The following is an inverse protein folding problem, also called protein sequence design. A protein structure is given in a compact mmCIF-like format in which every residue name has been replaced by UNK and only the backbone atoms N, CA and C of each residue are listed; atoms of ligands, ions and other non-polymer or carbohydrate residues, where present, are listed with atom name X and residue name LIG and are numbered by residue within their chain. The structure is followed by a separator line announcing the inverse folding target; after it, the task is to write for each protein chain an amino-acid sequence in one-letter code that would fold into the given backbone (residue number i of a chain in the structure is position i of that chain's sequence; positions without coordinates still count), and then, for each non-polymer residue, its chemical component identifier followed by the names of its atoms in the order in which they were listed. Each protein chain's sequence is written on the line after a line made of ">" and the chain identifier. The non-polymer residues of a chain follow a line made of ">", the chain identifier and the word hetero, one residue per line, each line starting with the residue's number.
data_IF_512081258474
#
_entry.id   IF_512081258474
#
_cell.length_a   1.000
_cell.length_b   1.000
_cell.length_c   1.000
_cell.angle_alpha   90.00
_cell.angle_beta   90.00
_cell.angle_gamma   90.00
#
_symmetry.space_group_name_H-M   'P 1'
#
loop_
_entity.id
_entity.type
_entity.pdbx_description
1 polymer ?
#
# COMPACT_ATOMS: atom_id res chain seq x y z
N UNK A 1 -15.79 -28.07 1.37
CA UNK A 1 -14.59 -28.09 1.83
C UNK A 1 -14.43 -26.52 2.29
N UNK A 2 -13.82 -26.87 3.82
CA UNK A 2 -13.18 -25.42 3.97
C UNK A 2 -12.50 -24.93 3.12
N UNK A 3 -12.44 -23.26 2.59
CA UNK A 3 -11.53 -22.79 2.27
C UNK A 3 -9.96 -22.06 3.21
N UNK A 4 -9.01 -22.84 3.45
CA UNK A 4 -7.86 -22.45 4.01
C UNK A 4 -7.96 -20.88 3.89
N UNK A 5 -7.60 -20.53 4.88
CA UNK A 5 -7.19 -18.98 4.97
C UNK A 5 -6.15 -18.44 4.79
N UNK A 6 -4.94 -19.60 4.08
CA UNK A 6 -3.66 -19.33 4.38
C UNK A 6 -3.28 -19.53 2.66
N UNK A 7 -2.47 -18.13 2.43
CA UNK A 7 -2.07 -18.07 0.85
C UNK A 7 -0.57 -17.71 0.56
N UNK A 8 -0.07 -18.66 -0.26
CA UNK A 8 1.00 -18.38 -0.38
C UNK A 8 1.43 -17.18 -1.24
N UNK A 9 2.30 -16.26 -1.52
CA UNK A 9 3.09 -15.11 -2.00
C UNK A 9 4.66 -15.06 -2.21
N UNK A 10 4.53 -15.06 -3.41
CA UNK A 10 6.27 -15.37 -3.44
C UNK A 10 6.70 -13.53 -4.64
N UNK A 11 7.66 -13.30 -4.23
CA UNK A 11 8.14 -11.68 -5.32
C UNK A 11 9.29 -12.21 -5.53
N UNK A 12 10.27 -11.59 -6.66
CA UNK A 12 11.23 -11.69 -7.31
C UNK A 12 11.33 -10.24 -7.58
N UNK A 13 12.91 -9.92 -7.83
CA UNK A 13 13.44 -8.49 -8.56
C UNK A 13 13.34 -9.31 -10.18
N UNK A 14 13.23 -8.66 -10.96
CA UNK A 14 13.47 -7.94 -12.06
C UNK A 14 13.65 -6.93 -12.92
N UNK A 15 14.96 -6.87 -13.64
CA UNK A 15 15.30 -5.86 -14.72
C UNK A 15 14.45 -5.66 -15.52
N UNK A 16 14.38 -4.09 -15.92
CA UNK A 16 13.28 -3.60 -17.37
C UNK A 16 13.86 -4.08 -18.25
N UNK A 17 14.81 -5.10 -18.50
CA UNK A 17 15.47 -5.57 -19.71
C UNK A 17 14.40 -6.87 -20.02
N UNK A 18 13.99 -7.45 -19.09
CA UNK A 18 13.31 -8.93 -18.90
C UNK A 18 11.73 -8.67 -19.11
N UNK A 19 11.25 -7.39 -18.72
CA UNK A 19 9.66 -7.09 -18.71
C UNK A 19 9.08 -7.55 -19.66
N UNK A 20 9.44 -8.08 -20.92
CA UNK A 20 8.52 -8.08 -22.38
C UNK A 20 8.40 -9.50 -22.05
N UNK A 21 9.88 -10.23 -21.88
CA UNK A 21 9.94 -11.45 -22.33
C UNK A 21 9.16 -11.99 -21.16
N UNK A 22 8.93 -11.71 -19.55
CA UNK A 22 8.16 -12.21 -18.76
C UNK A 22 6.91 -12.11 -19.08
N UNK A 23 6.19 -11.29 -19.68
CA UNK A 23 5.07 -10.73 -20.32
C UNK A 23 4.50 -11.73 -20.83
N UNK A 24 5.29 -12.18 -21.87
CA UNK A 24 5.32 -13.36 -22.70
C UNK A 24 4.55 -14.64 -22.12
N UNK A 25 5.78 -14.57 -21.16
CA UNK A 25 5.74 -16.17 -20.25
C UNK A 25 4.38 -16.43 -19.42
N UNK A 26 3.63 -15.00 -18.58
CA UNK A 26 2.42 -15.01 -18.45
C UNK A 26 1.54 -15.12 -19.44
N UNK A 27 1.56 -14.42 -20.58
CA UNK A 27 0.37 -14.41 -21.51
C UNK A 27 0.52 -15.94 -21.90
N UNK A 28 1.40 -16.43 -22.18
CA UNK A 28 1.64 -17.90 -23.01
C UNK A 28 1.52 -19.60 -21.71
N UNK A 29 1.47 -18.60 -20.44
CA UNK A 29 1.03 -20.10 -19.57
C UNK A 29 -0.52 -20.72 -19.47
N UNK A 30 -0.46 -21.65 -19.54
CA UNK A 30 -1.49 -23.12 -19.74
C UNK A 30 -2.71 -22.67 -19.08
N UNK A 31 -2.68 -21.97 -18.05
CA UNK A 31 -3.50 -21.18 -17.00
C UNK A 31 -4.27 -20.18 -17.97
N UNK A 32 -3.92 -19.40 -18.51
CA UNK A 32 -4.12 -18.49 -20.02
C UNK A 32 -4.55 -17.12 -18.67
N UNK A 33 -3.50 -17.08 -18.19
CA UNK A 33 -3.49 -15.52 -17.49
C UNK A 33 -4.25 -14.12 -18.17
N UNK A 34 -4.96 -13.44 -18.26
CA UNK A 34 -5.59 -12.11 -18.77
C UNK A 34 -5.15 -10.89 -18.37
N UNK A 35 -5.42 -9.88 -18.79
CA UNK A 35 -5.18 -8.41 -17.57
C UNK A 35 -6.64 -8.38 -17.05
N UNK A 36 -6.70 -8.05 -16.11
CA UNK A 36 -8.07 -8.21 -15.42
C UNK A 36 -7.76 -6.45 -14.72
N UNK A 37 -7.40 -5.77 -15.38
CA UNK A 37 -7.50 -4.34 -15.26
C UNK A 37 -6.82 -3.53 -16.09
N UNK A 38 -7.09 -2.23 -16.65
CA UNK A 38 -6.02 -1.64 -16.68
C UNK A 38 -5.06 -0.88 -16.81
N UNK A 39 -3.95 -1.41 -16.95
CA UNK A 39 -2.89 -0.56 -16.38
C UNK A 39 -2.73 0.58 -15.66
N UNK A 40 -2.43 0.56 -14.28
CA UNK A 40 -2.71 2.25 -13.68
C UNK A 40 -1.67 2.30 -12.59
N UNK A 41 -1.18 3.76 -12.35
CA UNK A 41 -0.61 3.88 -11.22
C UNK A 41 -1.05 3.78 -9.73
N UNK A 42 -0.05 3.15 -9.30
CA UNK A 42 -0.78 2.77 -8.06
C UNK A 42 0.41 3.71 -6.93
N UNK A 43 -0.26 4.81 -5.93
CA UNK A 43 0.47 5.77 -4.96
C UNK A 43 0.48 5.43 -3.60
N UNK A 44 1.60 5.61 -2.82
CA UNK A 44 0.97 5.28 -1.30
C UNK A 44 1.91 6.74 -1.13
N UNK A 45 1.67 7.18 0.26
CA UNK A 45 2.14 7.54 1.26
C UNK A 45 2.56 6.73 2.24
N UNK A 46 3.65 6.19 2.91
CA UNK A 46 4.14 5.09 3.90
C UNK A 46 3.87 6.01 5.04
N UNK A 47 3.86 5.95 6.41
CA UNK A 47 3.68 5.92 7.74
C UNK A 47 4.30 5.75 8.43
N UNK A 48 5.18 6.02 9.65
CA UNK A 48 6.17 5.34 10.38
C UNK A 48 6.05 6.17 11.38
N UNK A 49 6.76 5.59 12.83
CA UNK A 49 7.00 6.34 13.82
C UNK A 49 8.16 7.38 13.57
N UNK A 50 8.34 8.29 14.46
CA UNK A 50 9.72 9.23 14.12
C UNK A 50 11.29 8.53 14.50
N UNK A 51 11.00 6.84 15.19
CA UNK A 51 12.33 6.99 15.02
C UNK A 51 12.64 5.38 14.08
N UNK A 52 11.31 5.47 13.02
CA UNK A 52 11.62 4.75 11.69
C UNK A 52 11.34 2.76 12.14
N UNK A 53 10.43 2.96 13.15
CA UNK A 53 10.47 1.54 13.99
C UNK A 53 10.17 0.56 12.91
N UNK A 54 8.81 0.97 12.04
CA UNK A 54 8.35 -0.01 10.98
C UNK A 54 9.17 -0.38 9.82
N UNK A 55 10.18 0.51 9.30
CA UNK A 55 11.21 0.15 8.66
C UNK A 55 12.40 -0.66 9.06
N UNK A 56 12.58 -0.42 10.56
CA UNK A 56 13.45 -1.26 10.96
C UNK A 56 13.34 -2.81 11.19
N UNK A 57 11.88 -2.64 11.80
CA UNK A 57 10.97 -4.04 12.06
C UNK A 57 10.79 -5.00 10.28
N UNK A 58 10.89 -4.18 9.72
CA UNK A 58 10.94 -5.10 8.09
C UNK A 58 12.14 -5.50 7.90
N UNK A 59 13.30 -4.86 7.80
CA UNK A 59 14.49 -5.00 7.82
C UNK A 59 15.37 -6.07 8.40
N UNK A 60 15.03 -5.70 9.91
CA UNK A 60 15.84 -6.85 10.81
C UNK A 60 14.57 -8.29 10.88
N UNK A 61 13.21 -8.00 10.13
CA UNK A 61 12.72 -9.40 10.03
C UNK A 61 11.77 -9.76 11.08
N UNK A 62 11.50 -8.83 11.95
CA UNK A 62 10.96 -8.95 12.88
C UNK A 62 9.56 -9.83 12.48
N UNK A 63 9.00 -10.89 13.60
CA UNK A 63 8.15 -11.69 13.96
C UNK A 63 6.59 -10.75 13.28
N UNK A 64 6.66 -9.57 14.27
CA UNK A 64 5.95 -8.43 14.45
C UNK A 64 6.06 -7.04 13.72
N UNK A 65 5.17 -7.51 12.43
CA UNK A 65 5.86 -6.31 11.14
C UNK A 65 4.37 -5.32 11.27
N UNK A 66 4.15 -3.73 10.86
CA UNK A 66 3.36 -3.25 10.81
C UNK A 66 3.74 -2.56 9.56
N UNK A 67 3.14 -2.05 8.18
CA UNK A 67 2.98 -0.92 7.58
C UNK A 67 2.00 -0.42 7.44
N UNK A 68 1.75 1.18 7.48
CA UNK A 68 0.72 1.67 7.38
C UNK A 68 0.75 2.91 6.68
N UNK A 69 -0.35 2.99 5.55
CA UNK A 69 -0.25 3.76 4.21
C UNK A 69 -1.40 4.57 3.58
N UNK A 70 -1.62 5.30 3.57
CA UNK A 70 -2.54 6.05 2.51
C UNK A 70 -1.99 5.51 0.97
N UNK A 71 -3.00 4.66 0.04
CA UNK A 71 -2.60 4.43 -1.31
C UNK A 71 -3.85 4.32 -2.21
N UNK A 72 -3.98 5.17 -3.41
CA UNK A 72 -4.68 5.34 -4.20
C UNK A 72 -4.43 5.68 -5.79
N UNK A 73 -4.96 5.07 -6.84
CA UNK A 73 -4.48 4.93 -7.88
C UNK A 73 -4.78 6.54 -8.84
N UNK A 74 -3.89 6.50 -10.23
CA UNK A 74 -4.27 7.89 -11.02
C UNK A 74 -2.84 8.84 -10.65
N UNK A 75 -2.98 10.13 -11.04
CA UNK A 75 -1.68 10.74 -10.70
C UNK A 75 -1.03 10.48 -9.13
N UNK A 76 0.44 11.26 -9.45
CA UNK A 76 0.66 11.38 -8.04
C UNK A 76 0.22 12.56 -7.29
N UNK A 77 -0.01 13.83 -8.18
CA UNK A 77 -0.57 15.00 -7.36
C UNK A 77 -1.82 15.18 -8.15
N UNK A 78 -2.28 16.48 -7.90
CA UNK A 78 -3.44 17.02 -8.19
C UNK A 78 -4.64 16.44 -7.11
N UNK A 79 -5.60 16.57 -7.52
CA UNK A 79 -6.96 15.79 -6.80
C UNK A 79 -6.83 14.59 -6.76
N UNK A 80 -6.75 14.18 -5.45
CA UNK A 80 -6.77 12.73 -5.22
C UNK A 80 -8.51 12.15 -4.56
N UNK A 81 -8.76 11.48 -5.06
CA UNK A 81 -10.55 10.81 -5.05
C UNK A 81 -10.16 9.41 -4.55
N UNK A 82 -10.92 9.00 -3.75
CA UNK A 82 -11.24 7.74 -2.88
C UNK A 82 -10.10 7.34 -2.56
N UNK A 83 -9.13 7.72 -1.72
CA UNK A 83 -7.87 7.47 -1.02
C UNK A 83 -8.65 6.14 -0.43
N UNK A 84 -7.71 4.85 0.47
CA UNK A 84 -7.37 4.53 1.02
C UNK A 84 -6.78 4.24 1.92
N UNK A 85 -6.69 4.65 3.48
CA UNK A 85 -5.81 3.89 4.47
C UNK A 85 -5.86 2.83 4.92
N UNK A 86 -4.65 2.22 4.64
CA UNK A 86 -4.69 0.67 4.71
C UNK A 86 -3.45 -0.07 6.17
N UNK A 87 -4.06 -0.87 7.20
CA UNK A 87 -2.79 -0.88 7.78
C UNK A 87 -2.46 -2.79 7.17
N UNK A 88 -1.71 -3.00 7.10
CA UNK A 88 -1.06 -4.24 6.89
C UNK A 88 -0.09 -5.19 8.47
N UNK A 89 -0.58 -5.78 9.24
CA UNK A 89 -0.14 -6.30 10.42
C UNK A 89 0.13 -7.55 10.34
N UNK A 90 1.61 -8.31 10.26
CA UNK A 90 2.22 -9.47 10.39
C UNK A 90 2.38 -9.83 11.33
N UNK A 91 2.02 -11.37 11.60
CA UNK A 91 2.47 -11.59 12.99
C UNK A 91 3.24 -13.22 12.39
N UNK A 92 4.55 -13.83 12.37
CA UNK A 92 5.27 -14.88 11.52
C UNK A 92 4.66 -14.62 10.36
N UNK A 93 4.00 -15.87 10.12
CA UNK A 93 3.29 -16.45 8.74
C UNK A 93 2.08 -16.04 8.10
N UNK A 94 1.59 -15.44 9.37
CA UNK A 94 -0.09 -14.70 9.59
C UNK A 94 -0.19 -13.24 9.36
N UNK A 95 -1.00 -12.59 8.50
CA UNK A 95 -0.89 -11.07 8.48
C UNK A 95 -2.69 -10.89 8.39
N UNK A 96 -2.97 -9.84 9.20
CA UNK A 96 -4.26 -9.16 8.93
C UNK A 96 -4.04 -7.96 7.67
N UNK A 97 -5.25 -7.45 7.38
CA UNK A 97 -4.83 -6.12 6.40
C UNK A 97 -6.29 -5.38 6.99
N UNK A 98 -6.43 -4.33 7.38
CA UNK A 98 -7.14 -3.62 7.37
C UNK A 98 -7.29 -2.42 6.29
N UNK A 99 -8.37 -1.63 5.72
CA UNK A 99 -8.73 -1.26 4.55
C UNK A 99 -10.04 -0.19 4.94
N UNK A 100 -9.67 1.21 5.26
CA UNK A 100 -10.78 2.31 5.58
C UNK A 100 -10.30 3.23 5.07
N UNK A 101 -11.85 3.99 4.53
CA UNK A 101 -11.70 4.88 3.31
C UNK A 101 -11.79 6.17 3.69
N UNK A 102 -11.13 7.14 3.21
CA UNK A 102 -10.55 8.46 3.97
C UNK A 102 -11.08 9.31 2.90
N UNK A 103 -11.71 10.69 3.30
CA UNK A 103 -12.02 11.79 2.55
C UNK A 103 -11.07 12.29 1.08
N UNK A 104 -11.37 12.54 0.01
CA UNK A 104 -10.53 13.09 -0.93
C UNK A 104 -9.32 14.14 -0.11
N UNK A 105 -8.25 14.55 -1.40
CA UNK A 105 -7.78 14.96 -0.53
C UNK A 105 -6.52 15.72 -1.86
N UNK A 106 -6.30 16.97 -1.95
CA UNK A 106 -5.36 17.54 -2.41
C UNK A 106 -3.48 17.13 -2.52
N UNK A 107 -2.85 16.48 -3.44
CA UNK A 107 -1.54 16.31 -2.83
C UNK A 107 -0.62 17.13 -4.06
N UNK A 108 0.30 17.91 -3.41
CA UNK A 108 0.74 18.91 -4.00
C UNK A 108 1.51 19.76 -3.28
N UNK A 109 2.17 20.87 -3.22
CA UNK A 109 3.47 21.80 -2.76
C UNK A 109 2.99 22.15 -1.16
N UNK A 110 1.56 22.38 -1.00
CA UNK A 110 0.88 22.36 0.26
C UNK A 110 0.84 21.09 1.35
N UNK A 111 1.46 19.93 0.78
CA UNK A 111 0.68 18.59 1.15
C UNK A 111 2.17 19.07 2.61
N UNK A 112 1.61 18.59 3.81
CA UNK A 112 2.28 19.02 5.23
C UNK A 112 1.81 17.85 5.98
N UNK A 113 2.24 17.43 7.03
CA UNK A 113 2.02 16.54 8.13
C UNK A 113 0.59 16.76 8.99
N UNK A 114 0.78 17.88 9.28
CA UNK A 114 -0.56 18.30 9.47
C UNK A 114 -1.81 18.63 8.86
N UNK A 115 -2.01 19.13 7.44
CA UNK A 115 -2.48 18.98 6.45
C UNK A 115 -2.80 17.56 6.23
N UNK A 116 -2.46 16.20 6.04
CA UNK A 116 -3.26 15.48 5.95
C UNK A 116 -3.30 14.02 7.02
N UNK A 117 -2.80 14.73 8.45
CA UNK A 117 -3.79 14.59 9.76
C UNK A 117 -4.98 15.15 9.74
N UNK A 118 -5.48 16.50 9.40
CA UNK A 118 -6.21 17.08 8.98
C UNK A 118 -7.68 16.48 8.60
N UNK A 119 -6.95 15.93 7.25
CA UNK A 119 -8.03 15.15 6.45
C UNK A 119 -8.24 13.79 6.95
N UNK A 120 -7.70 13.24 7.69
CA UNK A 120 -7.56 11.84 8.34
C UNK A 120 -9.12 12.03 9.47
N UNK A 121 -8.82 13.38 10.53
CA UNK A 121 -9.70 13.69 11.49
C UNK A 121 -11.01 13.83 10.71
N UNK A 122 -10.82 14.17 8.87
CA UNK A 122 -12.08 14.53 8.69
C UNK A 122 -12.97 13.36 8.43
N UNK A 123 -11.90 12.35 7.82
CA UNK A 123 -12.22 11.69 7.64
C UNK A 123 -13.32 10.38 8.45
N UNK A 124 -14.24 9.42 8.10
CA UNK A 124 -15.12 8.66 9.22
C UNK A 124 -14.08 7.52 9.89
N UNK A 125 -13.51 7.90 10.24
CA UNK A 125 -12.64 6.61 10.97
C UNK A 125 -12.47 6.56 12.54
N UNK A 126 -12.52 5.64 12.86
CA UNK A 126 -12.71 4.76 14.02
C UNK A 126 -11.92 5.58 15.34
N UNK A 127 -11.94 6.32 16.50
CA UNK A 127 -11.42 7.15 17.42
C UNK A 127 -9.82 6.15 17.90
N UNK A 128 -9.91 4.59 17.76
CA UNK A 128 -9.02 4.25 17.98
C UNK A 128 -7.68 4.23 16.37
N UNK A 129 -7.91 4.57 15.88
CA UNK A 129 -7.09 4.67 14.34
C UNK A 129 -6.52 5.52 14.40
N UNK A 130 -7.78 6.67 14.99
CA UNK A 130 -6.97 8.21 14.77
C UNK A 130 -5.72 8.44 15.90
N UNK A 131 -6.24 7.67 17.28
CA UNK A 131 -5.08 7.44 17.81
C UNK A 131 -4.23 7.04 17.91
N UNK A 132 -4.03 5.50 16.44
CA UNK A 132 -2.89 4.81 16.77
C UNK A 132 -2.21 5.57 15.29
N UNK A 133 -2.56 6.41 14.62
CA UNK A 133 -1.61 7.15 13.84
C UNK A 133 -1.22 8.45 14.09
N UNK A 134 -2.21 9.16 15.44
CA UNK A 134 -1.40 10.43 16.05
C UNK A 134 0.34 10.47 15.90
N UNK A 135 0.32 9.31 16.51
CA UNK A 135 2.11 8.43 16.91
C UNK A 135 3.09 8.53 15.65
N UNK A 136 2.39 9.04 14.19
CA UNK A 136 3.19 8.04 13.21
C UNK A 136 3.44 9.45 12.23
N UNK A 137 3.96 9.89 11.55
CA UNK A 137 4.28 10.68 10.25
C UNK A 137 4.72 9.72 8.64
N UNK A 138 4.05 10.61 7.82
CA UNK A 138 4.16 10.66 6.60
C UNK A 138 5.58 10.62 6.39
N UNK A 139 6.29 9.41 5.80
CA UNK A 139 8.03 9.25 5.73
C UNK A 139 8.56 9.08 4.25
N UNK A 140 7.41 8.34 3.88
CA UNK A 140 7.94 8.20 2.22
C UNK A 140 6.74 8.08 1.22
N UNK A 141 6.47 8.71 0.02
CA UNK A 141 5.62 8.61 -1.06
C UNK A 141 6.45 7.63 -2.25
N UNK A 142 5.78 6.57 -2.56
CA UNK A 142 5.81 5.37 -3.38
C UNK A 142 4.95 5.47 -4.58
N UNK A 143 5.39 5.50 -5.67
CA UNK A 143 4.82 5.60 -7.05
C UNK A 143 5.27 4.24 -8.18
N UNK A 144 4.19 3.61 -8.49
CA UNK A 144 4.64 2.59 -9.61
C UNK A 144 3.45 2.16 -10.51
N UNK A 145 4.03 2.01 -11.66
CA UNK A 145 2.69 1.03 -12.46
C UNK A 145 2.45 -0.58 -12.80
N UNK A 146 1.37 -0.64 -12.06
CA UNK A 146 1.09 -2.28 -11.90
C UNK A 146 0.17 -2.75 -13.28
N UNK A 147 0.40 -3.81 -13.79
CA UNK A 147 -0.39 -4.61 -14.45
C UNK A 147 -0.74 -5.97 -14.12
N UNK A 148 -1.96 -6.02 -13.97
CA UNK A 148 -2.56 -7.43 -13.41
C UNK A 148 -2.37 -8.40 -14.47
N UNK A 149 -2.54 -9.92 -13.94
CA UNK A 149 -2.98 -10.58 -14.95
C UNK A 149 -3.77 -11.57 -14.06
#
# INVERSE_FOLDING_TARGET
>A
MEKSAYRYERKFTATAAHRSELISHIKNHPAFFREIYHTRQVNNIYFDTPALKFYNDNITGISQRKKVRIRWYGKTEGQIVSPKLEFKIKSGQVGTKWVLDMADFEMGREFSKKYIFDILKKSDLPAAILEDIKILSPTLVNSYRRTYF
#
